data_IF_415064104270
#
_entry.id   IF_415064104270
#
_cell.length_a   1.000
_cell.length_b   1.000
_cell.length_c   1.000
_cell.angle_alpha   90.00
_cell.angle_beta   90.00
_cell.angle_gamma   90.00
#
_symmetry.space_group_name_H-M   'P 1'
#
loop_
_entity.id
_entity.type
_entity.pdbx_description
1 polymer ?
#
# COMPACT_ATOMS: atom_id res chain seq x y z
N UNK A 1 32.34 29.65 -5.86
CA UNK A 1 31.21 28.49 -5.89
C UNK A 1 29.74 29.66 -6.41
N UNK A 2 29.33 29.53 -7.37
CA UNK A 2 28.37 30.36 -8.26
C UNK A 2 27.02 30.64 -7.36
N UNK A 3 26.66 31.76 -7.66
CA UNK A 3 25.62 32.26 -7.11
C UNK A 3 24.19 31.91 -6.89
N UNK A 4 24.45 30.75 -7.97
CA UNK A 4 22.87 30.07 -8.10
C UNK A 4 23.37 28.53 -7.38
N UNK A 5 24.26 28.11 -6.92
CA UNK A 5 24.34 26.92 -6.04
C UNK A 5 23.71 27.45 -4.69
N UNK A 6 24.40 28.96 -4.09
CA UNK A 6 23.78 29.21 -2.77
C UNK A 6 22.75 29.76 -2.75
N UNK A 7 21.91 30.30 -4.00
CA UNK A 7 20.43 30.60 -3.94
C UNK A 7 19.45 29.06 -3.68
N UNK A 8 19.90 27.67 -4.82
CA UNK A 8 19.15 26.60 -4.65
C UNK A 8 19.21 25.93 -3.22
N UNK A 9 20.69 26.01 -2.28
CA UNK A 9 20.83 25.45 -0.99
C UNK A 9 19.92 26.27 0.09
N UNK A 10 19.73 27.74 -0.30
CA UNK A 10 19.15 28.71 0.89
C UNK A 10 17.34 27.88 0.58
N UNK A 11 17.05 27.63 -0.48
CA UNK A 11 15.80 27.38 -1.43
C UNK A 11 15.16 25.79 -0.59
N UNK A 12 16.54 25.22 -0.92
CA UNK A 12 16.24 23.62 -0.01
C UNK A 12 16.25 23.84 0.79
N UNK A 13 17.21 24.45 1.56
CA UNK A 13 16.51 24.66 3.69
C UNK A 13 15.63 25.48 3.77
N UNK A 14 15.02 26.57 3.39
CA UNK A 14 13.54 27.00 3.37
C UNK A 14 12.65 25.90 3.23
N UNK A 15 12.77 24.83 2.07
CA UNK A 15 11.62 23.90 2.07
C UNK A 15 11.71 23.20 3.25
N UNK A 16 12.82 22.67 3.27
CA UNK A 16 13.17 21.69 4.45
C UNK A 16 12.86 22.34 5.82
N UNK A 17 13.29 23.72 6.52
CA UNK A 17 12.59 24.52 7.40
C UNK A 17 10.65 24.71 7.37
N UNK A 18 10.56 24.64 6.34
CA UNK A 18 8.95 24.91 5.85
C UNK A 18 8.21 23.47 6.12
N UNK A 19 8.73 22.29 5.61
CA UNK A 19 8.47 20.85 5.92
C UNK A 19 8.20 20.54 7.04
N UNK A 20 9.89 20.95 7.74
CA UNK A 20 9.56 20.99 9.18
C UNK A 20 8.37 21.25 10.58
N UNK A 21 8.06 22.33 9.85
CA UNK A 21 7.04 23.71 10.44
C UNK A 21 5.61 22.55 10.10
N UNK A 22 5.61 22.16 9.03
CA UNK A 22 4.49 21.88 8.35
C UNK A 22 4.02 20.37 9.58
N UNK A 23 5.35 19.69 9.87
CA UNK A 23 4.55 18.71 10.81
C UNK A 23 5.55 18.62 11.72
N UNK A 24 5.67 19.85 12.49
CA UNK A 24 5.31 20.30 14.06
C UNK A 24 4.49 20.06 15.09
N UNK A 25 3.40 18.78 15.92
CA UNK A 25 2.49 19.25 16.11
C UNK A 25 2.54 20.64 17.18
N UNK A 26 1.19 21.31 16.10
CA UNK A 26 0.64 22.09 17.38
C UNK A 26 0.90 21.80 18.79
N UNK A 27 1.60 22.07 19.71
CA UNK A 27 1.58 22.10 20.94
C UNK A 27 0.67 22.97 21.67
N UNK A 28 -0.52 22.13 21.94
CA UNK A 28 -1.82 22.33 22.46
C UNK A 28 -1.44 22.42 24.13
N UNK A 29 -1.49 23.76 24.44
CA UNK A 29 -0.89 24.18 25.98
C UNK A 29 -2.22 23.99 26.60
N UNK A 30 -1.23 22.25 27.20
CA UNK A 30 -2.29 21.51 28.46
C UNK A 30 -2.43 21.91 29.94
N UNK A 31 -3.92 22.75 30.03
CA UNK A 31 -3.18 23.21 31.43
C UNK A 31 -2.86 22.37 32.31
N UNK A 32 -2.16 23.25 33.75
CA UNK A 32 -1.28 22.32 34.57
C UNK A 32 -2.08 21.88 35.59
N UNK A 33 -2.68 20.91 36.07
CA UNK A 33 -3.48 20.20 37.33
C UNK A 33 -4.60 20.59 36.70
N UNK A 34 -4.88 19.91 35.88
CA UNK A 34 -6.52 19.67 35.19
C UNK A 34 -6.45 17.91 34.66
N UNK A 35 -7.99 18.10 35.12
CA UNK A 35 -8.15 16.44 33.81
C UNK A 35 -9.19 17.25 32.74
N UNK A 36 -8.61 17.11 31.59
CA UNK A 36 -8.85 17.04 30.22
C UNK A 36 -9.12 15.66 29.47
N UNK A 37 -10.20 15.82 28.04
CA UNK A 37 -10.62 15.08 27.61
C UNK A 37 -10.20 15.53 26.00
N UNK A 38 -9.61 14.65 25.08
CA UNK A 38 -9.65 15.20 23.78
C UNK A 38 -9.85 13.99 22.92
N UNK A 39 -10.18 14.22 21.66
CA UNK A 39 -10.46 13.48 21.04
C UNK A 39 -9.61 13.68 19.33
N UNK A 40 -8.68 12.76 18.82
CA UNK A 40 -8.28 13.25 17.81
C UNK A 40 -8.10 12.03 16.70
N UNK A 41 -8.53 12.22 15.44
CA UNK A 41 -9.05 13.31 14.68
C UNK A 41 -10.73 13.52 15.21
N UNK A 42 -11.13 14.57 15.57
CA UNK A 42 -12.54 15.11 16.12
C UNK A 42 -13.54 14.46 14.70
N UNK A 43 -13.45 14.29 13.72
CA UNK A 43 -14.52 13.49 12.59
C UNK A 43 -13.03 12.32 12.18
N UNK A 44 -14.47 11.31 12.35
CA UNK A 44 -13.94 9.64 11.55
C UNK A 44 -14.74 9.61 10.59
N UNK A 45 -14.56 8.79 10.04
CA UNK A 45 -14.96 7.95 9.02
C UNK A 45 -15.48 6.85 9.21
N UNK A 46 -16.72 5.77 8.58
CA UNK A 46 -17.27 4.80 9.00
C UNK A 46 -16.33 3.65 8.18
N UNK A 47 -15.88 2.91 8.61
CA UNK A 47 -16.14 2.72 9.90
C UNK A 47 -15.14 2.63 11.31
N UNK A 48 -14.34 3.36 10.81
CA UNK A 48 -13.56 4.16 12.11
C UNK A 48 -13.49 4.35 13.30
N UNK A 49 -12.93 4.31 14.39
CA UNK A 49 -13.05 4.30 15.30
C UNK A 49 -12.44 5.71 16.13
N UNK A 50 -13.38 6.36 17.15
CA UNK A 50 -12.58 7.42 17.84
C UNK A 50 -12.05 7.29 18.67
N UNK A 51 -10.42 8.01 18.80
CA UNK A 51 -9.52 7.53 19.69
C UNK A 51 -9.81 8.83 20.66
N UNK A 52 -10.64 8.21 22.00
CA UNK A 52 -10.75 9.37 23.05
C UNK A 52 -9.70 9.38 24.52
N UNK A 53 -8.91 10.26 24.36
CA UNK A 53 -7.60 10.33 25.24
C UNK A 53 -7.83 11.12 26.52
N UNK A 54 -8.20 10.55 27.59
CA UNK A 54 -7.95 11.13 28.92
C UNK A 54 -6.76 12.24 29.44
N UNK A 55 -6.16 12.82 29.33
CA UNK A 55 -5.17 13.59 30.37
C UNK A 55 -5.23 14.14 31.69
N UNK A 56 -4.73 13.51 32.24
CA UNK A 56 -4.46 13.42 33.58
C UNK A 56 -3.35 14.97 33.97
N UNK A 57 -3.33 15.79 34.00
CA UNK A 57 -2.44 16.29 34.66
C UNK A 57 -2.32 16.72 36.35
N UNK A 58 -3.10 16.26 36.91
CA UNK A 58 -3.13 16.35 38.42
C UNK A 58 -1.74 15.32 39.34
N UNK A 59 -1.94 15.86 40.55
CA UNK A 59 -0.80 14.80 41.13
C UNK A 59 -1.57 13.33 41.51
N UNK A 60 -2.96 13.07 41.56
CA UNK A 60 -3.46 12.25 41.88
C UNK A 60 -4.24 11.46 41.27
N UNK A 61 -3.64 10.19 41.04
CA UNK A 61 -4.81 9.34 40.28
C UNK A 61 -6.17 9.17 40.82
N UNK A 62 -6.89 8.82 39.67
CA UNK A 62 -8.76 8.50 40.01
C UNK A 62 -8.89 7.24 38.83
N UNK A 63 -9.47 6.72 39.10
CA UNK A 63 -10.66 5.57 39.05
C UNK A 63 -12.25 5.69 38.34
N UNK A 64 -12.80 5.23 36.74
CA UNK A 64 -13.70 5.60 37.21
C UNK A 64 -14.61 3.98 36.62
N UNK A 65 -15.80 3.86 36.42
CA UNK A 65 -16.24 2.78 36.09
C UNK A 65 -16.52 3.41 34.62
N UNK A 66 -16.62 2.80 33.50
CA UNK A 66 -16.77 2.98 31.90
C UNK A 66 -18.41 2.93 32.19
N UNK A 67 -18.98 1.94 32.58
CA UNK A 67 -20.59 2.01 32.93
C UNK A 67 -21.43 2.96 33.02
N UNK A 68 -21.00 3.51 34.27
CA UNK A 68 -21.66 4.43 35.26
C UNK A 68 -20.80 5.69 34.83
N UNK A 69 -20.03 6.23 34.65
CA UNK A 69 -19.03 6.88 34.87
C UNK A 69 -18.97 7.95 33.59
N UNK A 70 -19.34 7.00 32.51
CA UNK A 70 -19.56 7.88 30.88
C UNK A 70 -20.73 7.71 29.99
N UNK A 71 -21.24 8.34 29.88
CA UNK A 71 -22.60 8.69 29.16
C UNK A 71 -21.98 9.51 27.96
N UNK A 72 -22.84 8.65 26.64
CA UNK A 72 -23.22 8.41 25.30
C UNK A 72 -23.97 9.12 25.10
N UNK A 73 -24.18 10.22 23.86
CA UNK A 73 -25.17 10.61 23.04
C UNK A 73 -24.58 10.52 21.89
N UNK A 74 -26.01 10.42 21.05
CA UNK A 74 -26.02 9.85 19.53
C UNK A 74 -27.24 10.70 19.27
N UNK A 75 -26.58 11.93 18.00
CA UNK A 75 -27.85 12.82 17.63
C UNK A 75 -28.50 13.60 18.61
N UNK A 76 -27.88 14.11 20.03
CA UNK A 76 -28.77 14.28 21.50
C UNK A 76 -29.67 13.35 21.94
N UNK A 77 -29.64 12.09 21.51
CA UNK A 77 -30.23 10.94 22.06
C UNK A 77 -29.20 10.29 23.16
N UNK A 78 -29.92 10.07 24.47
CA UNK A 78 -29.05 8.79 25.22
C UNK A 78 -28.65 7.66 24.77
N UNK A 79 -27.70 6.44 24.51
CA UNK A 79 -27.36 5.81 23.98
C UNK A 79 -26.82 4.32 25.12
N UNK A 80 -27.86 3.43 25.48
CA UNK A 80 -27.27 2.97 26.12
C UNK A 80 -26.65 1.51 25.68
N UNK A 81 -25.09 1.82 26.35
CA UNK A 81 -23.93 1.42 26.22
C UNK A 81 -23.84 0.10 26.60
N UNK A 82 -24.62 -0.58 27.48
CA UNK A 82 -24.98 -1.87 27.26
C UNK A 82 -25.26 -3.00 26.63
N UNK A 83 -25.94 -1.72 25.67
CA UNK A 83 -26.88 -2.58 25.05
C UNK A 83 -25.96 -3.26 23.52
N UNK A 84 -24.78 -2.75 23.23
CA UNK A 84 -23.62 -2.54 22.30
C UNK A 84 -22.54 -3.38 22.99
N UNK A 85 -22.46 -3.29 24.01
CA UNK A 85 -20.81 -4.57 24.68
C UNK A 85 -21.23 -3.96 25.84
N UNK A 86 -21.16 -5.15 26.81
CA UNK A 86 -20.62 -5.49 28.67
C UNK A 86 -19.15 -5.56 28.74
N UNK A 87 -18.27 -5.64 27.61
CA UNK A 87 -16.96 -5.65 27.61
C UNK A 87 -16.51 -4.47 27.77
N UNK A 88 -16.78 -3.02 27.59
CA UNK A 88 -16.73 -1.75 27.79
C UNK A 88 -16.59 -1.40 29.35
N UNK A 89 -17.73 -2.12 29.92
CA UNK A 89 -18.37 -1.96 31.50
C UNK A 89 -17.14 -2.07 32.30
N UNK A 90 -16.30 -1.24 32.52
CA UNK A 90 -15.29 -1.87 33.90
C UNK A 90 -14.59 -0.60 34.16
N UNK A 91 -13.54 -1.32 35.29
CA UNK A 91 -13.14 -0.27 36.30
C UNK A 91 -11.71 0.26 35.42
N UNK A 92 -11.55 1.37 34.83
CA UNK A 92 -10.29 2.16 34.41
C UNK A 92 -9.56 3.05 35.11
N UNK A 93 -8.18 2.69 35.85
CA UNK A 93 -7.39 3.63 35.85
C UNK A 93 -6.69 4.97 35.18
N UNK A 94 -6.64 5.87 35.78
CA UNK A 94 -5.95 7.09 35.15
C UNK A 94 -4.87 7.44 36.36
N UNK A 95 -3.62 7.47 35.62
CA UNK A 95 -2.88 7.67 36.99
C UNK A 95 -2.20 8.90 36.60
N UNK A 96 -1.37 9.34 37.51
CA UNK A 96 -1.01 10.88 37.59
C UNK A 96 -0.56 11.31 37.03
N UNK A 97 -0.44 12.76 36.25
CA UNK A 97 0.67 12.82 35.39
C UNK A 97 0.47 11.93 33.93
N UNK A 98 -0.45 11.44 33.50
CA UNK A 98 -0.52 10.27 32.34
C UNK A 98 -1.79 11.06 31.01
N UNK A 99 -1.71 9.86 30.30
CA UNK A 99 -2.62 10.23 29.16
C UNK A 99 -3.10 8.74 28.83
N UNK A 100 -4.13 8.79 29.03
CA UNK A 100 -4.77 6.78 29.00
C UNK A 100 -5.92 7.37 27.69
N UNK A 101 -5.55 6.56 26.92
CA UNK A 101 -6.66 6.47 25.50
C UNK A 101 -8.00 5.11 26.42
N UNK A 102 -8.40 6.12 26.38
CA UNK A 102 -10.25 5.50 26.55
C UNK A 102 -10.32 4.23 25.39
N UNK A 103 -10.52 3.17 25.63
CA UNK A 103 -10.73 2.20 24.45
C UNK A 103 -12.31 1.61 23.77
N UNK A 104 -12.40 2.92 23.03
CA UNK A 104 -13.74 2.64 22.35
C UNK A 104 -14.04 1.56 21.45
N UNK A 105 -13.48 0.33 21.09
CA UNK A 105 -13.13 -0.38 20.38
C UNK A 105 -14.47 -1.84 20.48
N UNK A 106 -14.97 -1.87 21.75
CA UNK A 106 -15.88 -2.54 21.92
C UNK A 106 -17.05 -2.14 21.55
N UNK A 107 -17.20 -0.98 20.96
CA UNK A 107 -18.52 0.08 20.99
C UNK A 107 -18.60 -0.13 19.59
N UNK A 108 -17.94 -0.57 18.76
CA UNK A 108 -17.43 -0.89 17.24
C UNK A 108 -18.65 -0.45 16.45
N UNK A 109 -20.00 -1.19 16.79
CA UNK A 109 -20.98 -1.40 16.28
C UNK A 109 -21.79 -0.19 16.52
N UNK A 110 -21.99 0.79 17.45
CA UNK A 110 -22.22 1.78 17.42
C UNK A 110 -21.86 2.92 16.32
N UNK A 111 -20.66 2.88 16.26
CA UNK A 111 -20.05 3.95 15.60
C UNK A 111 -20.16 3.66 13.65
N UNK A 112 -20.36 2.21 13.60
CA UNK A 112 -20.45 1.36 12.53
C UNK A 112 -21.81 1.78 11.73
N UNK A 113 -22.96 2.08 12.58
CA UNK A 113 -24.27 1.74 12.15
C UNK A 113 -24.85 2.86 11.28
N UNK A 114 -24.25 3.92 11.51
CA UNK A 114 -25.26 5.24 10.97
C UNK A 114 -24.32 6.80 11.24
N UNK A 115 -23.66 7.36 10.42
CA UNK A 115 -23.45 8.74 10.47
C UNK A 115 -24.32 9.32 12.14
N UNK A 116 -23.65 10.30 12.89
CA UNK A 116 -23.92 10.67 13.47
C UNK A 116 -23.00 11.85 14.56
N UNK A 117 -23.56 12.64 15.06
CA UNK A 117 -22.72 13.53 15.71
C UNK A 117 -22.62 13.14 17.56
N UNK A 118 -21.62 12.32 18.04
CA UNK A 118 -21.51 12.01 19.50
C UNK A 118 -21.24 12.96 20.58
N UNK A 119 -21.90 12.94 21.11
CA UNK A 119 -21.33 13.40 23.12
C UNK A 119 -20.49 12.81 23.72
N UNK A 120 -19.27 12.78 24.33
CA UNK A 120 -19.28 11.57 25.36
C UNK A 120 -19.15 12.19 26.51
N UNK A 121 -19.56 12.01 27.69
CA UNK A 121 -19.54 12.74 28.76
C UNK A 121 -18.91 11.92 29.97
N UNK A 122 -17.80 12.25 30.79
CA UNK A 122 -16.80 11.36 31.59
C UNK A 122 -17.56 12.30 32.78
N UNK A 123 -18.40 11.50 33.90
CA UNK A 123 -17.73 11.61 35.36
C UNK A 123 -16.95 11.31 35.73
N UNK A 124 -16.11 12.57 36.44
CA UNK A 124 -14.45 12.41 37.22
C UNK A 124 -14.32 12.30 38.97
N UNK A 125 -15.79 12.35 39.40
CA UNK A 125 -16.10 12.46 40.33
C UNK A 125 -15.25 13.51 41.24
N UNK A 126 -13.66 14.23 40.71
CA UNK A 126 -12.51 14.87 41.48
C UNK A 126 -12.89 16.36 41.20
N UNK A 127 -12.92 15.97 39.53
CA UNK A 127 -12.71 17.31 38.84
C UNK A 127 -14.37 17.70 37.99
N UNK A 128 -15.10 16.95 38.60
CA UNK A 128 -16.70 17.25 38.06
C UNK A 128 -16.51 16.86 36.38
N UNK A 129 -17.58 16.93 35.55
CA UNK A 129 -18.14 16.14 34.46
C UNK A 129 -17.29 17.45 33.17
N UNK A 130 -17.02 15.94 32.72
CA UNK A 130 -15.93 16.70 31.57
C UNK A 130 -16.55 16.41 29.81
N UNK A 131 -16.75 16.99 29.07
CA UNK A 131 -17.39 16.75 27.72
C UNK A 131 -16.76 16.83 26.54
N UNK A 132 -16.85 15.91 25.37
CA UNK A 132 -16.19 16.18 24.16
C UNK A 132 -17.01 15.48 23.38
N UNK A 133 -17.08 16.76 22.11
CA UNK A 133 -17.45 16.10 20.69
C UNK A 133 -17.21 15.67 19.74
N UNK A 134 -17.63 14.74 19.11
CA UNK A 134 -16.79 14.20 17.59
C UNK A 134 -18.35 14.02 16.41
N UNK A 135 -17.51 13.92 15.34
CA UNK A 135 -18.21 13.28 14.44
C UNK A 135 -18.24 12.17 13.51
N UNK A 136 -19.10 11.17 13.68
CA UNK A 136 -18.73 9.94 12.42
C UNK A 136 -19.41 10.09 11.22
N UNK A 137 -18.42 10.19 10.28
CA UNK A 137 -19.44 10.68 8.77
C UNK A 137 -19.47 9.18 7.79
N UNK A 138 -20.10 9.51 6.90
CA UNK A 138 -20.54 8.54 5.94
C UNK A 138 -19.05 8.74 5.17
N UNK A 139 -18.90 7.20 4.53
CA UNK A 139 -17.81 7.38 3.27
C UNK A 139 -18.21 8.66 2.51
N UNK A 140 -17.21 9.15 1.77
CA UNK A 140 -17.77 9.51 0.51
C UNK A 140 -17.58 9.13 -0.71
N UNK A 141 -18.39 9.27 -2.05
CA UNK A 141 -18.43 8.26 -2.89
C UNK A 141 -17.43 7.71 -3.59
N UNK A 142 -16.21 8.05 -3.66
CA UNK A 142 -15.18 7.22 -4.32
C UNK A 142 -14.76 6.37 -3.71
N UNK A 143 -14.65 7.04 -2.17
CA UNK A 143 -13.92 6.24 -0.80
C UNK A 143 -14.98 4.67 -0.99
N UNK A 144 -16.22 5.05 -0.97
CA UNK A 144 -17.04 3.80 -1.14
C UNK A 144 -17.14 2.78 -2.31
N UNK A 145 -16.94 3.30 -3.63
CA UNK A 145 -16.71 2.71 -4.03
C UNK A 145 -15.27 1.99 -4.47
N UNK A 146 -14.35 2.66 -4.33
CA UNK A 146 -13.50 2.08 -4.10
C UNK A 146 -13.25 0.12 -3.12
N UNK A 147 -13.97 0.88 -1.71
CA UNK A 147 -14.41 0.01 -0.83
C UNK A 147 -15.02 -1.31 -0.88
N UNK A 148 -16.19 -1.28 -1.93
CA UNK A 148 -16.69 -2.29 -2.10
C UNK A 148 -16.34 -3.18 -3.30
N UNK A 149 -15.46 -2.49 -4.48
CA UNK A 149 -15.54 -3.23 -5.61
C UNK A 149 -13.87 -3.76 -4.87
N UNK A 150 -12.80 -3.58 -4.31
CA UNK A 150 -12.23 -3.74 -4.14
C UNK A 150 -11.33 -4.34 -2.98
N UNK A 151 -11.87 -3.62 -1.64
CA UNK A 151 -11.50 -3.81 -0.03
C UNK A 151 -12.26 -4.86 -0.06
N UNK A 152 -13.37 -4.53 0.21
CA UNK A 152 -14.63 -5.56 0.44
C UNK A 152 -14.38 -6.94 0.29
N UNK A 153 -13.81 -7.56 -1.02
CA UNK A 153 -13.81 -8.54 -1.46
C UNK A 153 -12.26 -9.37 -1.18
N UNK A 154 -11.37 -8.25 -0.63
CA UNK A 154 -10.05 -8.53 -0.61
C UNK A 154 -10.15 -9.29 1.03
N UNK A 155 -10.25 -8.47 1.69
CA UNK A 155 -10.65 -8.38 3.42
C UNK A 155 -11.64 -9.89 3.27
N UNK A 156 -12.73 -9.96 2.85
CA UNK A 156 -13.28 -11.31 3.28
C UNK A 156 -12.27 -12.37 2.56
N UNK A 157 -11.98 -12.03 1.45
CA UNK A 157 -10.85 -13.67 1.23
C UNK A 157 -9.91 -14.20 2.00
N UNK A 158 -9.15 -12.95 2.60
CA UNK A 158 -8.53 -12.40 3.34
C UNK A 158 -9.59 -13.35 4.76
N UNK A 159 -10.28 -13.23 5.49
CA UNK A 159 -10.83 -13.82 6.68
C UNK A 159 -11.10 -15.15 6.09
N UNK A 160 -11.78 -15.54 5.08
CA UNK A 160 -11.84 -16.86 4.81
C UNK A 160 -10.87 -17.79 4.51
N UNK A 161 -10.22 -17.17 4.17
CA UNK A 161 -9.02 -17.94 3.82
C UNK A 161 -8.06 -18.29 5.45
N UNK A 162 -8.38 -17.59 6.07
CA UNK A 162 -7.60 -17.31 7.75
C UNK A 162 -8.32 -17.88 8.67
N UNK A 163 -9.85 -18.21 8.49
CA UNK A 163 -10.52 -19.20 8.87
C UNK A 163 -10.85 -20.35 8.24
N UNK A 164 -10.14 -20.56 7.17
CA UNK A 164 -10.00 -22.00 6.92
C UNK A 164 -8.60 -22.47 6.98
N UNK A 165 -7.16 -22.01 6.68
CA UNK A 165 -5.88 -22.55 7.30
C UNK A 165 -6.01 -22.86 9.06
N UNK A 166 -5.20 -23.55 9.07
CA UNK A 166 -4.60 -24.27 10.26
C UNK A 166 -4.34 -22.84 11.44
N UNK A 167 -4.21 -22.72 12.27
CA UNK A 167 -3.92 -21.42 13.26
C UNK A 167 -4.28 -20.51 13.09
N UNK A 168 -5.11 -19.86 12.49
CA UNK A 168 -5.35 -18.44 11.63
C UNK A 168 -4.27 -17.22 11.35
N UNK A 169 -3.24 -18.32 10.71
CA UNK A 169 -2.30 -18.42 10.53
C UNK A 169 -2.45 -16.94 8.59
N UNK A 170 -2.67 -15.33 9.52
CA UNK A 170 -2.09 -14.61 8.47
C UNK A 170 -0.78 -15.21 7.24
N UNK A 171 0.00 -15.70 8.09
CA UNK A 171 1.20 -15.72 6.51
C UNK A 171 0.79 -16.71 5.62
N UNK A 172 0.25 -18.08 6.22
CA UNK A 172 -0.57 -18.53 5.03
C UNK A 172 -1.68 -18.37 4.45
N UNK A 173 -2.85 -17.32 4.75
CA UNK A 173 -3.53 -16.51 3.87
C UNK A 173 -2.86 -16.01 2.91
N UNK A 174 -1.65 -14.66 3.44
CA UNK A 174 -1.16 -14.20 2.29
C UNK A 174 -0.37 -14.88 1.28
N UNK A 175 0.01 -15.89 1.48
CA UNK A 175 0.85 -16.86 0.49
C UNK A 175 -0.21 -17.50 -0.47
N UNK A 176 -1.45 -17.72 0.16
CA UNK A 176 -2.57 -18.58 -0.69
C UNK A 176 -2.86 -17.35 -1.84
N UNK A 177 -3.11 -16.12 -0.90
CA UNK A 177 -4.15 -14.80 -1.52
C UNK A 177 -3.01 -15.01 -3.00
N UNK A 178 -1.82 -14.81 -3.13
CA UNK A 178 -0.91 -14.08 -3.99
C UNK A 178 -1.04 -15.63 -4.91
N UNK A 179 -1.11 -16.68 -4.04
CA UNK A 179 -1.14 -17.58 -5.88
C UNK A 179 -2.11 -17.44 -6.64
N UNK A 180 -3.27 -16.93 -5.80
CA UNK A 180 -4.70 -17.17 -6.49
C UNK A 180 -4.85 -15.71 -7.16
N UNK A 181 -4.60 -14.73 -6.84
CA UNK A 181 -4.42 -13.62 -7.65
C UNK A 181 -3.82 -13.67 -8.65
N UNK A 182 -2.11 -14.53 -8.46
CA UNK A 182 -1.66 -14.64 -9.98
C UNK A 182 -1.77 -15.46 -10.48
N UNK A 183 -2.81 -16.63 -10.39
CA UNK A 183 -3.64 -17.28 -11.48
C UNK A 183 -4.23 -16.84 -12.10
N UNK A 184 -5.26 -16.08 -11.25
CA UNK A 184 -6.29 -14.90 -11.76
C UNK A 184 -5.51 -14.45 -13.16
N UNK A 185 -4.29 -13.29 -12.52
CA UNK A 185 -3.75 -12.75 -13.74
C UNK A 185 -2.36 -13.41 -14.75
N UNK A 186 -2.69 -14.65 -14.68
CA UNK A 186 -2.09 -15.46 -15.43
C UNK A 186 -1.79 -15.22 -16.82
N UNK A 187 -3.13 -15.42 -17.41
CA UNK A 187 -3.48 -15.19 -19.17
C UNK A 187 -4.00 -13.79 -19.28
N UNK A 188 -3.75 -12.59 -18.26
CA UNK A 188 -3.87 -11.64 -19.34
C UNK A 188 -1.93 -10.86 -18.97
N UNK A 189 -1.57 -11.23 -18.14
CA UNK A 189 0.21 -11.07 -18.10
C UNK A 189 1.13 -11.82 -19.14
N UNK A 190 0.55 -12.94 -19.57
CA UNK A 190 1.08 -13.67 -20.35
C UNK A 190 1.26 -12.97 -22.29
N UNK A 191 -0.53 -12.52 -22.35
CA UNK A 191 -0.23 -11.41 -23.41
C UNK A 191 0.35 -10.42 -23.59
N UNK A 192 0.58 -10.14 -22.13
CA UNK A 192 1.44 -9.10 -22.15
C UNK A 192 3.02 -9.23 -22.15
N UNK A 193 3.43 -9.90 -22.00
CA UNK A 193 4.45 -10.25 -21.83
C UNK A 193 5.42 -10.30 -23.46
N UNK A 194 4.43 -11.17 -24.09
CA UNK A 194 4.08 -11.71 -25.80
C UNK A 194 4.45 -10.11 -26.58
N UNK A 195 3.97 -9.17 -25.82
CA UNK A 195 3.68 -7.65 -26.61
C UNK A 195 4.50 -7.31 -26.48
N UNK A 196 5.56 -6.76 -25.43
CA UNK A 196 6.96 -6.73 -24.93
C UNK A 196 8.05 -7.01 -25.69
N UNK A 197 7.77 -8.25 -25.84
CA UNK A 197 8.97 -9.05 -27.00
C UNK A 197 8.68 -8.18 -28.20
N UNK A 198 7.34 -8.68 -28.35
CA UNK A 198 7.51 -7.76 -30.23
C UNK A 198 8.01 -6.53 -30.21
N UNK A 199 7.63 -5.50 -29.31
CA UNK A 199 8.51 -4.20 -28.56
C UNK A 199 9.73 -4.39 -29.10
N UNK A 200 9.99 -5.29 -28.51
CA UNK A 200 11.80 -5.49 -28.60
C UNK A 200 12.24 -5.54 -29.75
N UNK A 201 11.88 -6.58 -30.40
CA UNK A 201 11.94 -6.91 -31.90
C UNK A 201 11.89 -5.37 -32.81
N UNK A 202 11.43 -4.85 -33.00
CA UNK A 202 10.98 -3.63 -33.38
C UNK A 202 12.24 -2.39 -32.72
N UNK A 203 13.23 -2.66 -31.43
CA UNK A 203 14.24 -1.80 -31.77
C UNK A 203 15.06 -1.40 -32.34
N UNK A 204 15.50 -2.45 -33.55
CA UNK A 204 16.57 -1.80 -35.06
C UNK A 204 15.42 -0.89 -35.37
N UNK A 205 14.32 -0.72 -36.26
CA UNK A 205 13.86 -0.07 -36.99
C UNK A 205 13.29 1.42 -35.55
N UNK A 206 13.20 0.87 -34.32
CA UNK A 206 12.86 2.42 -33.86
C UNK A 206 13.84 3.22 -33.79
N UNK A 207 15.34 2.49 -33.86
CA UNK A 207 16.35 3.27 -33.96
C UNK A 207 16.97 3.68 -35.40
N UNK A 208 16.35 3.09 -36.48
CA UNK A 208 16.48 3.92 -37.75
C UNK A 208 15.68 4.64 -37.84
N UNK A 209 14.38 4.85 -37.59
CA UNK A 209 13.84 6.58 -37.58
C UNK A 209 14.16 7.71 -36.45
N UNK A 210 15.00 7.15 -35.11
CA UNK A 210 15.66 7.67 -34.35
C UNK A 210 16.53 8.92 -35.17
N UNK A 211 17.39 7.83 -35.88
CA UNK A 211 18.94 8.44 -36.94
C UNK A 211 18.37 9.35 -37.78
N UNK A 212 16.99 8.60 -38.64
CA UNK A 212 16.70 9.48 -40.06
C UNK A 212 16.15 10.83 -39.98
N UNK A 213 15.09 10.74 -38.48
CA UNK A 213 14.90 12.09 -38.10
C UNK A 213 15.58 12.74 -36.94
N UNK A 214 16.23 12.83 -36.58
CA UNK A 214 17.00 13.24 -35.46
C UNK A 214 17.25 15.08 -34.86
N UNK A 215 16.96 15.52 -36.66
CA UNK A 215 16.58 17.03 -36.26
C UNK A 215 15.18 17.39 -36.30
N UNK A 216 14.65 16.51 -36.30
CA UNK A 216 12.64 16.63 -36.71
C UNK A 216 12.24 15.92 -35.70
N UNK A 217 11.71 16.24 -34.17
CA UNK A 217 10.79 15.56 -33.02
C UNK A 217 9.37 15.69 -33.50
N UNK A 218 9.12 16.14 -34.08
CA UNK A 218 7.73 16.22 -34.45
C UNK A 218 7.46 14.69 -35.51
N UNK A 219 8.44 15.15 -36.86
CA UNK A 219 8.20 14.14 -37.20
C UNK A 219 8.59 12.85 -37.18
N UNK A 220 9.42 12.79 -36.31
CA UNK A 220 10.34 11.39 -35.33
C UNK A 220 8.91 10.61 -34.49
N UNK A 221 8.33 11.51 -33.70
CA UNK A 221 7.30 10.90 -33.04
C UNK A 221 5.86 10.42 -33.80
N UNK A 222 5.51 11.02 -34.78
CA UNK A 222 4.49 10.83 -35.73
C UNK A 222 5.06 9.05 -36.40
N UNK A 223 6.45 9.19 -36.81
CA UNK A 223 6.79 7.86 -37.55
C UNK A 223 6.72 6.96 -36.97
N UNK A 224 7.09 7.47 -35.29
CA UNK A 224 7.21 6.00 -34.59
C UNK A 224 5.66 5.46 -33.79
N UNK A 225 4.78 6.35 -33.94
CA UNK A 225 3.58 5.77 -33.73
C UNK A 225 2.86 5.45 -34.92
N UNK A 226 3.51 5.56 -35.80
CA UNK A 226 3.30 4.50 -37.18
C UNK A 226 4.02 3.60 -37.39
N UNK A 227 5.02 3.26 -37.23
CA UNK A 227 5.49 2.15 -36.78
C UNK A 227 4.53 1.12 -35.89
N UNK A 228 4.31 1.91 -34.79
CA UNK A 228 3.75 0.90 -33.09
C UNK A 228 2.17 0.36 -34.17
N UNK A 229 1.62 1.08 -34.73
CA UNK A 229 0.04 0.58 -35.30
C UNK A 229 0.27 -0.28 -36.99
N UNK A 230 1.31 0.06 -37.59
CA UNK A 230 1.46 -1.25 -38.67
C UNK A 230 1.95 -2.34 -38.19
N UNK A 231 2.65 -2.37 -36.91
CA UNK A 231 3.19 -3.67 -36.01
C UNK A 231 2.45 -3.78 -34.74
N UNK A 232 1.17 -3.52 -34.88
CA UNK A 232 -0.06 -3.97 -34.36
C UNK A 232 0.55 -3.64 -32.45
N UNK A 233 1.20 -2.81 -31.52
CA UNK A 233 1.68 -2.60 -30.73
C UNK A 233 1.66 -1.91 -30.05
N UNK A 234 1.57 -1.80 -28.96
CA UNK A 234 1.37 -0.45 -27.93
C UNK A 234 2.31 -0.80 -26.87
N UNK A 235 2.85 0.75 -27.40
CA UNK A 235 3.91 1.35 -26.29
C UNK A 235 2.99 1.23 -24.75
N UNK A 236 2.08 1.73 -24.69
CA UNK A 236 1.21 1.64 -23.33
C UNK A 236 0.71 0.25 -22.75
N UNK A 237 0.89 -0.56 -23.62
CA UNK A 237 0.75 -2.40 -23.08
C UNK A 237 2.38 -2.90 -22.02
N UNK A 238 3.03 -1.91 -21.95
CA UNK A 238 4.29 -2.57 -20.89
C UNK A 238 4.03 -1.81 -19.51
N UNK A 239 3.07 -1.09 -19.69
CA UNK A 239 3.17 0.17 -17.99
C UNK A 239 1.69 -0.40 -17.38
N UNK A 240 0.67 -1.18 -18.39
CA UNK A 240 -0.32 -1.82 -18.00
C UNK A 240 -0.38 -2.86 -16.54
N UNK A 241 1.14 -3.63 -16.55
CA UNK A 241 0.23 -4.06 -15.38
C UNK A 241 1.14 -3.81 -14.13
N UNK A 242 1.63 -2.22 -13.82
CA UNK A 242 1.88 -1.40 -13.10
C UNK A 242 0.53 -1.05 -12.46
N UNK A 243 -0.33 -0.73 -13.25
CA UNK A 243 -1.26 0.37 -13.32
C UNK A 243 -2.39 -0.98 -12.74
N UNK A 244 -2.18 -2.03 -13.28
CA UNK A 244 -3.41 -3.20 -12.20
C UNK A 244 -2.99 -3.55 -10.82
N UNK A 245 -1.28 -3.64 -10.94
CA UNK A 245 -0.90 -3.84 -9.51
C UNK A 245 -0.78 -3.03 -8.12
N UNK A 246 -0.76 -1.75 -8.42
CA UNK A 246 -0.95 -0.78 -7.80
C UNK A 246 -2.45 -0.39 -7.37
N UNK A 247 -2.95 -0.19 -7.60
CA UNK A 247 -4.70 -0.98 -6.44
C UNK A 247 -5.13 -1.97 -6.14
N UNK A 248 -4.55 -2.99 -6.29
CA UNK A 248 -4.13 -4.22 -5.71
C UNK A 248 -3.38 -4.07 -4.34
N UNK A 249 -1.99 -3.61 -4.72
CA UNK A 249 -1.31 -3.43 -3.47
C UNK A 249 -1.60 -2.22 -2.27
N UNK A 250 -2.37 -1.76 -2.85
CA UNK A 250 -2.85 -0.20 -2.13
C UNK A 250 -4.50 -0.97 -0.90
N UNK A 251 -5.01 -2.18 -1.39
CA UNK A 251 -5.69 -2.75 -1.19
C UNK A 251 -5.40 -3.45 0.03
N UNK A 252 -4.32 -4.51 -0.76
CA UNK A 252 -3.52 -5.48 0.46
C UNK A 252 -3.05 -4.79 1.49
N UNK A 253 -2.16 -3.95 1.64
CA UNK A 253 -1.64 -3.12 2.82
C UNK A 253 -2.78 -2.32 3.56
N UNK A 254 -3.96 -2.04 3.32
CA UNK A 254 -4.39 -1.69 3.73
C UNK A 254 -5.83 -2.80 4.94
N UNK A 255 -5.77 -3.92 4.13
CA UNK A 255 -5.83 -5.05 4.92
C UNK A 255 -5.51 -5.84 5.44
N UNK A 256 -4.01 -6.00 4.98
CA UNK A 256 -3.11 -6.48 6.28
C UNK A 256 -2.92 -5.83 7.28
N UNK A 257 -2.71 -4.21 7.37
CA UNK A 257 -2.51 -3.21 8.35
C UNK A 257 -3.60 -3.32 9.29
N UNK A 258 -5.11 -3.43 8.67
CA UNK A 258 -6.30 -3.51 9.46
C UNK A 258 -6.66 -4.68 9.99
N UNK A 259 -6.40 -5.91 9.30
CA UNK A 259 -6.70 -7.19 9.51
C UNK A 259 -7.28 -7.73 11.15
N UNK A 260 -6.38 -7.17 11.60
CA UNK A 260 -6.78 -7.30 13.37
C UNK A 260 -7.46 -6.39 14.11
N UNK A 261 -7.85 -5.30 13.07
CA UNK A 261 -8.52 -4.01 13.95
C UNK A 261 -10.50 -4.59 13.95
N UNK A 262 -10.75 -4.29 14.90
CA UNK A 262 -12.83 -4.80 15.31
C UNK A 262 -13.09 -4.36 14.43
N UNK A 263 -13.02 -3.05 13.83
CA UNK A 263 -13.22 -1.93 13.37
C UNK A 263 -13.79 -2.90 12.07
N UNK A 264 -13.23 -3.44 11.13
CA UNK A 264 -13.11 -4.01 9.71
C UNK A 264 -14.16 -5.12 10.03
N UNK A 265 -14.92 -5.32 10.62
CA UNK A 265 -15.80 -6.55 10.87
C UNK A 265 -16.79 -5.89 10.31
N UNK A 266 -17.36 -4.43 10.23
CA UNK A 266 -18.16 -3.90 9.27
C UNK A 266 -17.70 -4.89 7.78
N UNK A 267 -16.35 -4.98 7.37
CA UNK A 267 -16.50 -5.38 5.95
C UNK A 267 -16.87 -6.37 5.64
N UNK A 268 -17.00 -7.61 6.55
CA UNK A 268 -17.05 -9.07 7.01
C UNK A 268 -18.67 -9.28 6.35
N UNK A 269 -18.86 -10.04 5.15
CA UNK A 269 -20.36 -11.06 4.55
C UNK A 269 -20.42 -11.86 5.63
N UNK A 270 -21.80 -11.88 5.43
CA UNK A 270 -22.73 -12.87 6.52
C UNK A 270 -22.24 -13.84 6.55
N UNK A 271 -22.03 -14.49 5.67
CA UNK A 271 -21.17 -16.19 5.24
C UNK A 271 -20.59 -16.46 6.70
N UNK A 272 -19.56 -15.29 7.05
CA UNK A 272 -18.19 -15.28 7.51
C UNK A 272 -18.18 -14.89 9.16
N UNK A 273 -20.08 -14.68 9.57
CA UNK A 273 -20.01 -13.78 10.56
C UNK A 273 -19.56 -15.00 12.10
N UNK A 274 -18.91 -15.66 11.90
CA UNK A 274 -18.19 -16.43 13.12
C UNK A 274 -16.46 -16.19 13.09
N UNK A 275 -16.18 -15.51 12.43
CA UNK A 275 -14.79 -15.03 12.17
C UNK A 275 -14.48 -13.68 12.83
N UNK A 276 -13.58 -13.65 13.67
CA UNK A 276 -13.06 -12.87 15.03
C UNK A 276 -11.90 -11.78 14.41
N UNK A 277 -11.59 -11.29 14.23
CA UNK A 277 -10.17 -10.28 13.48
C UNK A 277 -9.36 -10.42 15.08
N UNK A 278 -9.61 -10.58 16.30
CA UNK A 278 -8.97 -10.38 17.04
C UNK A 278 -8.09 -11.94 17.32
N UNK A 279 -8.55 -12.74 17.02
CA UNK A 279 -7.83 -14.41 17.37
C UNK A 279 -6.91 -14.61 16.12
N UNK A 280 -6.55 -13.79 15.21
CA UNK A 280 -5.28 -13.54 13.80
C UNK A 280 -4.20 -14.22 14.74
N UNK A 281 -3.87 -15.19 14.07
CA UNK A 281 -2.30 -15.63 14.40
C UNK A 281 -1.71 -14.56 13.16
N UNK A 282 -1.05 -13.48 14.00
CA UNK A 282 -0.01 -12.48 13.03
C UNK A 282 1.38 -12.91 12.95
N UNK A 283 1.80 -13.79 13.65
CA UNK A 283 3.16 -14.25 13.58
C UNK A 283 3.75 -15.90 12.23
N UNK A 284 4.27 -15.34 12.01
CA UNK A 284 4.77 -16.28 10.52
C UNK A 284 6.37 -16.45 10.64
N UNK A 285 6.92 -17.71 10.67
CA UNK A 285 8.24 -18.47 10.71
C UNK A 285 8.94 -17.15 12.30
N UNK A 286 8.35 -17.03 13.41
CA UNK A 286 8.88 -16.00 14.34
C UNK A 286 9.08 -14.78 14.22
N UNK A 287 8.18 -13.98 13.04
CA UNK A 287 8.18 -12.79 12.62
C UNK A 287 6.62 -12.27 12.86
N UNK A 288 6.32 -11.43 13.27
CA UNK A 288 5.02 -10.38 12.87
C UNK A 288 5.08 -9.71 12.16
N UNK A 289 4.06 -10.31 11.15
CA UNK A 289 3.58 -9.36 9.60
C UNK A 289 3.33 -8.27 9.52
N UNK A 290 2.84 -7.69 10.75
CA UNK A 290 1.87 -6.66 10.94
C UNK A 290 3.68 -5.52 11.48
N UNK A 291 4.75 -6.14 11.45
CA UNK A 291 5.77 -5.21 11.98
C UNK A 291 6.46 -4.67 10.59
N UNK A 292 6.79 -3.41 11.41
CA UNK A 292 7.86 -2.62 9.60
C UNK A 292 9.05 -2.37 10.50
N UNK A 293 10.48 -2.28 9.51
CA UNK A 293 11.68 -2.37 10.11
C UNK A 293 12.26 -3.13 10.69
N UNK A 294 13.49 -3.06 11.69
CA UNK A 294 14.00 -4.11 12.08
C UNK A 294 14.86 -4.73 10.94
N UNK A 295 15.87 -5.76 11.66
CA UNK A 295 16.86 -7.09 10.81
C UNK A 295 15.87 -7.71 10.04
N UNK A 296 14.52 -8.10 10.62
CA UNK A 296 13.84 -9.08 9.25
C UNK A 296 13.54 -8.14 7.69
N UNK A 297 13.31 -6.80 8.26
CA UNK A 297 12.91 -5.78 6.98
C UNK A 297 14.43 -5.78 6.22
N UNK A 298 15.32 -5.48 6.81
CA UNK A 298 16.38 -5.95 5.86
C UNK A 298 16.88 -6.81 5.19
N UNK A 299 16.69 -8.15 6.12
CA UNK A 299 17.21 -9.52 4.88
C UNK A 299 15.47 -9.76 4.07
N UNK A 300 14.28 -9.39 3.94
CA UNK A 300 13.50 -9.23 3.56
C UNK A 300 13.87 -7.99 2.20
N UNK A 301 14.53 -7.11 2.20
CA UNK A 301 14.36 -6.19 1.03
C UNK A 301 16.13 -6.82 0.42
N UNK A 302 16.90 -7.49 0.98
CA UNK A 302 17.67 -7.98 0.24
C UNK A 302 17.38 -9.26 -0.51
N UNK A 303 16.13 -9.97 -0.29
CA UNK A 303 15.71 -10.73 -0.38
C UNK A 303 14.69 -10.60 -1.99
N UNK A 304 14.03 -9.54 -1.81
CA UNK A 304 12.97 -8.67 -2.49
C UNK A 304 14.16 -8.33 -3.95
N UNK A 305 15.18 -7.75 -3.62
CA UNK A 305 16.36 -6.70 -4.41
C UNK A 305 17.02 -8.34 -4.86
N UNK A 306 17.13 -9.12 -4.60
CA UNK A 306 18.17 -10.33 -5.83
C UNK A 306 16.89 -11.12 -6.29
N UNK A 307 15.83 -11.22 -5.83
CA UNK A 307 14.61 -11.96 -6.75
C UNK A 307 14.38 -11.24 -7.92
N UNK A 308 13.73 -9.77 -7.69
CA UNK A 308 14.01 -8.84 -8.48
C UNK A 308 14.79 -8.88 -9.89
N UNK A 309 15.96 -8.76 -9.12
CA UNK A 309 16.90 -8.63 -10.31
C UNK A 309 17.22 -10.24 -11.01
N UNK A 310 16.87 -11.42 -10.65
CA UNK A 310 16.81 -12.55 -11.21
C UNK A 310 15.75 -12.25 -12.52
N UNK A 311 14.35 -11.90 -11.49
CA UNK A 311 13.32 -12.03 -12.27
C UNK A 311 13.64 -10.56 -13.66
N UNK A 312 14.16 -9.63 -13.29
CA UNK A 312 14.38 -8.81 -14.67
C UNK A 312 15.91 -9.14 -15.31
N UNK A 313 16.59 -10.19 -14.99
CA UNK A 313 17.73 -10.86 -15.76
C UNK A 313 16.60 -11.52 -16.86
N UNK A 314 16.03 -12.51 -16.50
CA UNK A 314 15.38 -13.94 -17.04
C UNK A 314 14.54 -12.90 -18.28
N UNK A 315 13.47 -11.86 -17.47
CA UNK A 315 13.06 -11.20 -18.61
C UNK A 315 13.28 -10.65 -19.99
N UNK A 316 14.62 -10.04 -19.55
CA UNK A 316 15.96 -9.13 -20.37
C UNK A 316 16.22 -10.29 -21.66
N UNK A 317 17.03 -11.30 -20.70
CA UNK A 317 17.52 -12.78 -21.30
C UNK A 317 16.79 -13.02 -22.69
N UNK A 318 15.16 -12.96 -22.13
CA UNK A 318 14.04 -13.47 -23.48
C UNK A 318 13.89 -12.34 -24.67
N UNK A 319 14.64 -11.06 -24.46
CA UNK A 319 14.32 -10.45 -25.56
C UNK A 319 15.64 -10.52 -26.88
N UNK A 320 15.50 -9.90 -27.41
CA UNK A 320 16.43 -10.43 -29.22
C UNK A 320 17.75 -9.35 -28.45
N UNK A 321 19.11 -9.83 -29.09
CA UNK A 321 20.01 -9.07 -28.29
C UNK A 321 19.92 -7.70 -29.09
N UNK A 322 20.67 -6.34 -28.22
CA UNK A 322 20.63 -5.32 -29.05
C UNK A 322 21.53 -5.01 -30.17
N UNK A 323 21.77 -4.08 -30.70
CA UNK A 323 22.41 -3.93 -31.94
C UNK A 323 23.51 -3.69 -31.27
N UNK A 324 24.69 -4.09 -31.81
CA UNK A 324 26.14 -2.95 -31.53
C UNK A 324 26.48 -1.85 -31.40
N UNK A 325 27.33 -1.55 -30.43
CA UNK A 325 27.05 0.15 -30.10
C UNK A 325 27.34 0.80 -31.42
N UNK A 326 26.54 1.98 -31.63
CA UNK A 326 27.69 2.74 -33.18
C UNK A 326 28.43 3.58 -32.54
N UNK A 327 29.75 3.68 -32.66
CA UNK A 327 30.44 4.85 -31.75
C UNK A 327 29.81 6.22 -32.24
N UNK A 328 29.50 6.79 -31.04
CA UNK A 328 29.10 8.39 -31.13
C UNK A 328 29.87 9.13 -31.66
N UNK A 329 29.67 9.60 -32.63
CA UNK A 329 30.69 10.58 -33.40
C UNK A 329 30.16 12.13 -32.77
N UNK A 330 31.64 12.63 -32.29
CA UNK A 330 31.74 13.83 -31.68
C UNK A 330 31.23 14.91 -32.41
N UNK A 331 29.79 15.16 -31.49
CA UNK A 331 29.08 16.46 -32.00
C UNK A 331 27.26 16.27 -32.13
N UNK A 332 27.45 14.65 -31.97
CA UNK A 332 25.77 14.10 -32.15
C UNK A 332 24.82 14.66 -30.71
N UNK A 333 23.97 15.99 -31.16
CA UNK A 333 23.16 16.16 -30.50
C UNK A 333 22.75 15.33 -29.55
N UNK A 334 22.79 15.97 -27.81
CA UNK A 334 22.49 14.43 -27.12
C UNK A 334 20.98 14.45 -26.64
N UNK A 335 20.57 13.33 -27.51
CA UNK A 335 18.99 13.16 -27.70
C UNK A 335 18.38 13.00 -26.49
N UNK A 336 16.81 13.36 -25.96
CA UNK A 336 16.47 13.49 -24.94
C UNK A 336 15.63 12.34 -25.03
N UNK A 337 15.54 10.90 -25.70
CA UNK A 337 15.13 9.74 -25.81
C UNK A 337 15.90 8.82 -25.05
N UNK A 338 15.55 8.07 -23.83
CA UNK A 338 15.88 7.07 -23.22
C UNK A 338 16.92 5.92 -23.97
N UNK A 339 18.00 6.00 -24.82
CA UNK A 339 18.98 4.69 -24.91
C UNK A 339 18.21 3.34 -24.36
N UNK A 340 17.63 2.65 -25.08
CA UNK A 340 17.09 1.31 -24.83
C UNK A 340 18.17 0.56 -24.05
N UNK A 341 19.82 0.35 -24.06
CA UNK A 341 20.41 0.27 -22.82
C UNK A 341 20.24 0.47 -21.76
N UNK A 342 20.34 1.87 -21.66
CA UNK A 342 20.10 2.58 -20.46
C UNK A 342 18.93 2.29 -19.98
N UNK A 343 17.79 2.06 -20.38
CA UNK A 343 16.47 1.50 -20.35
C UNK A 343 16.45 -0.15 -19.57
N UNK A 344 17.20 -0.85 -20.17
CA UNK A 344 17.64 -1.89 -20.10
C UNK A 344 18.21 -2.44 -18.68
N UNK A 345 19.49 -1.16 -18.92
CA UNK A 345 20.25 -0.97 -17.26
C UNK A 345 19.41 -0.67 -15.87
N UNK A 346 19.02 0.41 -16.17
CA UNK A 346 17.73 0.97 -15.19
C UNK A 346 16.61 -0.06 -14.97
N UNK A 347 16.64 -1.02 -15.44
CA UNK A 347 15.68 -2.39 -15.33
C UNK A 347 16.12 -2.99 -14.89
N UNK A 348 17.32 -3.66 -14.71
CA UNK A 348 18.01 -4.69 -14.18
C UNK A 348 18.80 -3.97 -12.73
N UNK A 349 19.52 -2.65 -12.68
CA UNK A 349 19.58 -2.57 -11.74
C UNK A 349 18.81 -1.56 -10.78
N UNK A 350 18.36 -0.46 -10.92
CA UNK A 350 17.52 0.67 -10.42
C UNK A 350 16.89 0.03 -9.94
N UNK A 351 16.21 -0.93 -10.91
CA UNK A 351 14.39 -1.25 -10.34
C UNK A 351 14.19 -1.87 -9.32
N UNK A 352 15.12 -2.89 -9.37
CA UNK A 352 15.31 -4.23 -7.94
C UNK A 352 16.13 -3.52 -6.56
N UNK A 353 16.97 -2.51 -6.99
CA UNK A 353 17.32 -1.43 -5.67
C UNK A 353 16.26 -0.73 -5.14
N UNK A 354 15.55 -0.03 -6.08
CA UNK A 354 14.44 0.70 -5.58
C UNK A 354 13.19 0.08 -4.68
N UNK A 355 12.74 -1.48 -5.16
CA UNK A 355 12.21 -2.32 -4.32
C UNK A 355 12.60 -2.67 -3.06
N UNK A 356 14.05 -2.77 -3.18
CA UNK A 356 14.79 -3.24 -1.67
C UNK A 356 14.40 -1.87 -1.10
N UNK A 357 15.03 -1.05 -0.98
CA UNK A 357 14.74 -0.33 -0.27
C UNK A 357 13.38 0.32 -0.03
N UNK A 358 12.29 0.12 -1.29
CA UNK A 358 11.20 0.51 -0.45
C UNK A 358 10.20 -0.93 0.06
N UNK A 359 10.93 -1.46 0.33
CA UNK A 359 10.49 -2.75 1.39
C UNK A 359 10.85 -2.59 2.96
N UNK A 360 11.63 -1.37 3.23
CA UNK A 360 12.15 -1.00 4.02
C UNK A 360 10.96 -0.50 4.97
N UNK A 361 10.13 0.01 4.12
CA UNK A 361 9.19 1.43 4.64
C UNK A 361 7.95 0.32 4.63
N UNK A 362 7.71 -0.95 4.58
CA UNK A 362 6.10 -1.63 4.37
C UNK A 362 6.01 -2.73 5.14
N UNK A 363 4.93 -3.31 5.79
CA UNK A 363 5.06 -4.48 6.55
C UNK A 363 5.38 -5.86 6.47
N UNK A 364 6.30 -6.86 7.07
CA UNK A 364 6.65 -7.78 6.60
C UNK A 364 6.02 -8.47 6.14
N UNK A 365 4.32 -8.72 6.37
CA UNK A 365 3.49 -9.81 5.82
C UNK A 365 3.16 -8.88 4.13
N UNK A 366 3.62 -7.94 4.04
CA UNK A 366 3.08 -6.75 2.46
C UNK A 366 4.63 -7.39 1.46
N UNK A 367 5.32 -7.49 2.29
CA UNK A 367 6.62 -8.02 1.93
C UNK A 367 7.25 -9.31 1.51
N UNK A 368 5.93 -10.23 1.87
CA UNK A 368 5.97 -11.71 1.65
C UNK A 368 5.34 -11.81 0.51
N UNK A 369 3.96 -11.10 0.67
CA UNK A 369 3.10 -11.16 -1.08
C UNK A 369 3.90 -10.63 -2.18
N UNK A 370 4.78 -9.71 -1.50
CA UNK A 370 5.70 -9.25 -3.02
C UNK A 370 6.79 -10.35 -3.28
N UNK A 371 7.44 -11.06 -2.55
CA UNK A 371 8.31 -11.77 -2.96
C UNK A 371 7.36 -13.30 -3.42
N UNK A 372 6.47 -13.33 -3.01
CA UNK A 372 5.94 -14.71 -3.66
C UNK A 372 5.57 -14.48 -4.64
N UNK A 373 4.62 -13.21 -5.23
CA UNK A 373 4.47 -12.80 -6.30
C UNK A 373 5.69 -13.02 -7.37
N UNK A 374 6.88 -12.64 -6.71
CA UNK A 374 7.89 -12.53 -7.67
C UNK A 374 8.68 -13.96 -8.18
N UNK A 375 8.27 -15.02 -7.16
CA UNK A 375 8.66 -16.10 -7.18
C UNK A 375 7.88 -16.44 -8.32
N UNK A 376 6.65 -16.77 -8.43
CA UNK A 376 5.75 -16.78 -9.46
C UNK A 376 6.05 -16.05 -10.58
N UNK A 377 6.33 -14.64 -10.26
CA UNK A 377 6.81 -14.48 -12.19
C UNK A 377 8.28 -15.27 -12.23
N UNK A 378 8.82 -15.49 -11.60
CA UNK A 378 10.06 -16.48 -11.96
C UNK A 378 9.79 -17.26 -12.93
N UNK A 379 8.68 -18.23 -12.51
CA UNK A 379 8.20 -19.44 -13.09
C UNK A 379 7.33 -19.47 -13.87
N UNK A 380 6.52 -18.37 -14.42
CA UNK A 380 6.29 -17.92 -15.55
C UNK A 380 7.28 -17.45 -16.38
N UNK A 381 8.51 -16.67 -16.00
CA UNK A 381 9.09 -16.36 -16.81
C UNK A 381 9.80 -17.35 -17.57
N UNK A 382 10.60 -18.34 -16.81
CA UNK A 382 10.82 -19.57 -17.32
C UNK A 382 10.38 -20.50 -18.78
N UNK A 383 8.76 -20.85 -17.78
CA UNK A 383 7.82 -21.11 -18.91
C UNK A 383 7.89 -20.67 -20.44
N UNK A 384 7.85 -19.25 -20.07
CA UNK A 384 7.97 -18.29 -21.47
C UNK A 384 8.70 -18.22 -22.54
N UNK A 385 9.94 -18.47 -21.68
CA UNK A 385 11.31 -18.43 -22.27
C UNK A 385 11.52 -19.90 -22.86
N UNK A 386 10.93 -20.92 -22.57
CA UNK A 386 11.23 -22.11 -22.77
C UNK A 386 10.43 -22.61 -23.83
N UNK A 387 9.08 -21.81 -24.06
CA UNK A 387 8.22 -21.77 -25.34
C UNK A 387 9.19 -20.87 -26.54
N UNK A 388 9.33 -19.74 -26.43
CA UNK A 388 10.15 -19.04 -26.72
C UNK A 388 11.43 -19.61 -27.89
N UNK A 389 12.07 -20.86 -26.85
CA UNK A 389 13.28 -21.39 -27.72
C UNK A 389 12.51 -22.69 -28.53
N UNK A 390 11.56 -23.48 -28.06
CA UNK A 390 11.06 -24.33 -29.04
C UNK A 390 10.44 -23.43 -30.11
N UNK A 391 9.97 -22.31 -29.85
CA UNK A 391 9.35 -22.04 -31.41
C UNK A 391 10.60 -21.33 -32.26
N UNK A 392 11.60 -21.17 -31.33
CA UNK A 392 13.14 -20.78 -32.60
C UNK A 392 13.48 -21.92 -33.04
N UNK A 393 13.63 -23.55 -32.41
CA UNK A 393 14.25 -24.25 -32.88
C UNK A 393 13.19 -24.91 -34.12
N UNK A 394 12.18 -24.70 -34.11
CA UNK A 394 11.08 -25.42 -35.22
C UNK A 394 10.68 -24.64 -36.32
N UNK A 395 11.86 -23.54 -36.32
CA UNK A 395 12.31 -23.00 -37.60
C UNK A 395 10.65 -21.69 -38.41
N UNK A 396 9.77 -22.12 -36.79
CA UNK A 396 8.77 -21.02 -37.02
C UNK A 396 8.28 -19.41 -36.77
N UNK A 397 9.91 -18.81 -36.24
CA UNK A 397 10.39 -17.49 -36.28
C UNK A 397 10.80 -17.14 -37.52
N UNK A 398 10.65 -16.73 -38.66
CA UNK A 398 11.07 -16.31 -39.61
C UNK A 398 9.79 -16.19 -40.30
N UNK A 399 9.45 -15.27 -40.09
CA UNK A 399 8.24 -14.40 -41.20
C UNK A 399 6.88 -15.10 -41.03
N UNK A 400 5.79 -14.56 -40.35
CA UNK A 400 4.55 -14.48 -40.16
C UNK A 400 4.40 -13.20 -41.36
N UNK A 401 3.97 -13.24 -42.85
CA UNK A 401 4.05 -12.27 -43.45
C UNK A 401 2.90 -11.87 -43.41
#
# INVERSE_FOLDING_TARGET
MNALKIINIALLSLLIVLFINLFQPKQTTIPTNEISIAVTPNNVTIPSIPKVTVHNTTSDAFVINTCNDIRLTQNSQPVKIETFSTDFCRDVEFGANSHTELALSSLHKLFASKPANYILLLDTHTAGERNISFQVEAPGFFRNFLRTLIYNPIYNLFAGLIAFVTDYSLGWAIVIVTVIIRLILLYPQHRMLENTRKMASLNPKIRAIQKEYADDRATQGMKMMELYKQEKVSPMGSCLPLLIQFPILIALYWVIMGITDISNIYHRYDFLAAFNPTEINTFFFGQNLLQSGGVVAFVLAGILMLTQFLQSYLSIKAQPPLPKEEPKKDGDPAMPTLDPRVMQKMTLYVFPFMIGVSALFFPIGLGLYWWIGLLFMIVQQIFVNAQAEKQKQKGEIVTRK
#
